data_IF_978948279987
#
_entry.id   IF_978948279987
#
_cell.length_a   1.000
_cell.length_b   1.000
_cell.length_c   1.000
_cell.angle_alpha   90.00
_cell.angle_beta   90.00
_cell.angle_gamma   90.00
#
_symmetry.space_group_name_H-M   'P 1'
#
loop_
_entity.id
_entity.type
_entity.pdbx_description
1 polymer ?
#
# COMPACT_ATOMS: atom_id res chain seq x y z
N UNK A 1 -56.48 16.52 -81.94
CA UNK A 1 -56.95 17.12 -80.67
C UNK A 1 -55.61 16.81 -79.90
N UNK A 2 -55.24 18.14 -79.13
CA UNK A 2 -53.07 17.73 -78.78
C UNK A 2 -53.52 17.02 -77.12
N UNK A 3 -52.50 16.38 -77.18
CA UNK A 3 -52.33 16.23 -75.82
C UNK A 3 -50.70 16.05 -75.50
N UNK A 4 -50.04 17.14 -75.60
CA UNK A 4 -48.72 17.46 -74.91
C UNK A 4 -48.28 16.82 -73.58
N UNK A 5 -47.21 16.19 -73.86
CA UNK A 5 -46.64 15.46 -72.72
C UNK A 5 -45.26 16.19 -72.41
N UNK A 6 -45.60 17.08 -71.02
CA UNK A 6 -44.11 17.97 -70.78
C UNK A 6 -43.32 16.84 -69.82
N UNK A 7 -41.95 16.51 -70.54
CA UNK A 7 -41.12 16.00 -70.31
C UNK A 7 -40.25 17.27 -68.80
N UNK A 8 -39.94 16.90 -67.83
CA UNK A 8 -39.16 17.68 -67.18
C UNK A 8 -37.69 17.13 -66.72
N UNK A 9 -36.85 17.32 -67.63
CA UNK A 9 -35.17 17.42 -67.29
C UNK A 9 -34.69 17.97 -67.02
N UNK A 10 -34.53 17.33 -65.39
CA UNK A 10 -33.72 18.08 -64.15
C UNK A 10 -32.34 17.79 -64.49
N UNK A 11 -31.84 18.83 -64.85
CA UNK A 11 -29.84 18.78 -64.76
C UNK A 11 -29.28 18.24 -63.61
N UNK A 12 -28.80 16.76 -64.01
CA UNK A 12 -27.41 16.29 -63.28
C UNK A 12 -26.62 17.18 -63.30
N UNK A 13 -26.19 18.18 -61.76
CA UNK A 13 -25.34 18.36 -61.81
C UNK A 13 -23.79 17.30 -61.15
N UNK A 14 -22.86 17.60 -61.94
CA UNK A 14 -21.55 17.13 -61.45
C UNK A 14 -21.30 17.72 -60.53
N UNK A 15 -21.88 18.18 -59.32
CA UNK A 15 -20.27 18.19 -58.03
C UNK A 15 -19.38 17.61 -58.53
N UNK A 16 -18.12 18.13 -59.35
CA UNK A 16 -16.59 17.77 -59.18
C UNK A 16 -16.09 18.28 -58.08
N UNK A 17 -16.47 17.61 -56.51
CA UNK A 17 -15.74 18.10 -55.61
C UNK A 17 -13.98 18.08 -55.83
N UNK A 18 -13.38 19.16 -55.81
CA UNK A 18 -12.18 19.45 -56.26
C UNK A 18 -11.58 19.51 -54.51
N UNK A 19 -11.60 18.07 -53.99
CA UNK A 19 -10.77 17.68 -52.89
C UNK A 19 -9.65 18.54 -53.03
N UNK A 20 -9.61 19.91 -52.34
CA UNK A 20 -8.13 20.40 -52.32
C UNK A 20 -6.78 19.67 -51.83
N UNK A 21 -6.04 19.08 -52.81
CA UNK A 21 -4.89 18.42 -52.28
C UNK A 21 -4.21 19.53 -51.83
N UNK A 22 -4.34 19.63 -50.57
CA UNK A 22 -3.32 20.69 -49.57
C UNK A 22 -2.08 19.84 -49.44
N UNK A 23 -0.78 20.22 -50.52
CA UNK A 23 0.36 19.16 -50.61
C UNK A 23 1.14 20.03 -49.36
N UNK A 24 1.37 19.31 -48.01
CA UNK A 24 1.96 19.05 -47.82
C UNK A 24 3.23 19.90 -47.48
N UNK A 25 4.22 20.46 -47.28
CA UNK A 25 5.12 20.95 -47.04
C UNK A 25 6.27 19.40 -46.48
N UNK A 26 7.30 19.26 -47.49
CA UNK A 26 8.43 18.20 -47.64
C UNK A 26 9.30 18.83 -46.31
N UNK A 27 9.45 17.69 -44.93
CA UNK A 27 10.37 17.99 -43.97
C UNK A 27 11.21 16.53 -44.56
N UNK A 28 11.42 15.85 -45.00
CA UNK A 28 12.44 14.62 -45.03
C UNK A 28 13.54 15.10 -45.13
N UNK A 29 14.40 16.31 -45.46
CA UNK A 29 15.26 17.05 -45.14
C UNK A 29 15.72 18.13 -44.23
N UNK A 30 14.47 18.15 -42.92
CA UNK A 30 14.48 18.61 -41.99
C UNK A 30 15.23 18.36 -40.84
N UNK A 31 15.96 18.55 -40.07
CA UNK A 31 16.57 18.02 -38.75
C UNK A 31 15.92 19.08 -37.35
N UNK A 32 15.39 17.78 -36.51
CA UNK A 32 15.16 18.48 -35.09
C UNK A 32 16.38 18.89 -33.98
N UNK A 33 16.03 20.12 -34.01
CA UNK A 33 17.19 20.19 -33.03
C UNK A 33 17.40 19.94 -31.40
N UNK A 34 17.69 18.73 -30.82
CA UNK A 34 17.50 18.38 -29.77
C UNK A 34 18.39 19.82 -28.37
N UNK A 35 17.98 19.65 -27.65
CA UNK A 35 18.35 20.86 -26.40
C UNK A 35 18.43 20.13 -25.09
N UNK A 36 17.62 19.59 -24.31
CA UNK A 36 18.29 18.67 -23.47
C UNK A 36 17.32 16.99 -23.54
N UNK A 37 17.62 16.15 -22.85
CA UNK A 37 19.34 16.50 -22.67
C UNK A 37 20.60 16.51 -23.14
N UNK A 38 21.99 17.46 -22.95
CA UNK A 38 22.66 17.02 -23.57
C UNK A 38 23.42 15.89 -23.81
N UNK A 39 24.52 15.50 -25.04
CA UNK A 39 24.99 14.61 -25.50
C UNK A 39 25.90 14.03 -24.15
N UNK A 40 25.42 12.67 -23.75
CA UNK A 40 26.92 12.24 -23.10
C UNK A 40 26.18 13.05 -21.69
N UNK A 41 24.85 13.38 -20.92
CA UNK A 41 24.65 14.27 -19.89
C UNK A 41 24.69 12.99 -19.07
N UNK A 42 25.18 13.47 -17.48
CA UNK A 42 25.00 12.64 -16.42
C UNK A 42 24.02 13.02 -15.57
N UNK A 43 22.74 12.45 -14.94
CA UNK A 43 22.23 12.79 -13.96
C UNK A 43 21.90 12.08 -12.70
N UNK A 44 21.74 12.20 -11.27
CA UNK A 44 21.61 11.48 -10.24
C UNK A 44 19.67 11.47 -9.78
N UNK A 45 19.25 12.37 -11.09
CA UNK A 45 17.63 12.11 -10.76
C UNK A 45 16.77 11.37 -12.06
N UNK A 46 16.22 10.31 -11.49
CA UNK A 46 14.93 9.53 -12.41
C UNK A 46 14.32 10.64 -13.29
N UNK A 47 13.84 11.70 -13.00
CA UNK A 47 12.77 12.09 -13.52
C UNK A 47 13.63 13.37 -15.11
N UNK A 48 13.63 12.31 -15.59
CA UNK A 48 14.43 13.33 -17.31
C UNK A 48 13.32 13.71 -18.03
N UNK A 49 13.56 14.98 -18.25
CA UNK A 49 12.83 15.95 -19.27
C UNK A 49 13.31 16.37 -20.43
N UNK A 50 12.64 15.34 -21.51
CA UNK A 50 13.10 15.78 -23.22
C UNK A 50 12.63 17.08 -23.28
N UNK A 51 13.82 18.02 -24.42
CA UNK A 51 13.18 19.07 -24.72
C UNK A 51 14.11 19.44 -26.51
N UNK A 52 13.09 19.93 -27.14
CA UNK A 52 13.89 20.11 -28.69
C UNK A 52 13.67 21.41 -29.13
N UNK A 53 13.88 21.72 -30.23
CA UNK A 53 13.69 23.22 -30.71
C UNK A 53 11.89 22.61 -32.01
N UNK A 54 11.06 23.56 -31.92
CA UNK A 54 10.18 23.88 -32.99
C UNK A 54 10.67 23.62 -34.49
N UNK A 55 10.12 23.12 -35.10
CA UNK A 55 10.61 23.09 -36.28
C UNK A 55 8.99 23.32 -37.59
N UNK A 56 9.25 24.05 -38.46
CA UNK A 56 8.25 24.60 -39.15
C UNK A 56 7.92 23.53 -40.24
N UNK A 57 6.52 23.64 -40.28
CA UNK A 57 5.81 22.80 -41.06
C UNK A 57 5.65 21.89 -40.88
N UNK A 58 5.85 21.34 -39.38
CA UNK A 58 5.44 20.46 -38.68
C UNK A 58 4.54 20.08 -38.05
N UNK A 59 3.80 18.89 -37.88
CA UNK A 59 2.59 18.72 -36.97
C UNK A 59 2.92 18.01 -35.53
N UNK A 60 3.86 17.57 -35.40
CA UNK A 60 4.02 16.47 -34.31
C UNK A 60 5.68 16.37 -34.16
N UNK A 61 6.02 15.43 -33.51
CA UNK A 61 7.24 15.04 -32.95
C UNK A 61 6.69 13.04 -32.42
N UNK A 62 7.82 12.42 -33.12
CA UNK A 62 8.35 11.39 -32.47
C UNK A 62 9.23 11.48 -31.59
N UNK A 63 9.35 10.82 -30.23
CA UNK A 63 10.24 10.06 -29.36
C UNK A 63 10.43 9.45 -29.29
N UNK A 64 11.35 8.42 -29.35
CA UNK A 64 11.95 7.34 -28.68
C UNK A 64 13.19 7.27 -27.61
N UNK A 65 12.96 6.56 -26.95
CA UNK A 65 13.86 6.29 -25.67
C UNK A 65 14.35 4.66 -26.02
N UNK A 66 15.94 4.42 -25.76
CA UNK A 66 16.28 2.99 -25.86
C UNK A 66 17.16 2.78 -24.37
N UNK A 67 17.08 1.50 -23.82
CA UNK A 67 17.70 1.58 -22.93
C UNK A 67 18.88 0.12 -23.85
N UNK A 68 20.71 -0.06 -23.67
CA UNK A 68 21.36 1.00 -23.51
C UNK A 68 21.22 2.49 -25.02
N UNK A 69 21.03 1.92 -25.64
CA UNK A 69 21.30 2.08 -26.90
C UNK A 69 20.53 2.12 -28.50
N UNK A 70 20.02 2.52 -29.60
CA UNK A 70 18.95 1.60 -29.85
C UNK A 70 19.86 0.81 -31.35
N UNK A 71 21.25 0.42 -31.06
CA UNK A 71 21.68 -0.77 -32.17
C UNK A 71 21.35 -2.13 -31.43
N UNK A 72 21.81 -2.13 -30.32
CA UNK A 72 21.19 -3.28 -29.62
C UNK A 72 20.49 -3.20 -28.15
N UNK A 73 19.21 -2.63 -28.35
CA UNK A 73 18.41 -2.48 -27.10
C UNK A 73 18.33 -3.54 -26.08
N UNK A 74 18.50 -3.12 -25.09
CA UNK A 74 17.90 -3.91 -24.17
C UNK A 74 16.34 -4.01 -23.98
N UNK A 75 15.60 -2.57 -23.88
CA UNK A 75 14.55 -2.35 -24.07
C UNK A 75 14.42 -0.99 -24.75
N UNK A 76 12.98 -0.74 -25.26
CA UNK A 76 12.56 0.20 -25.96
C UNK A 76 11.83 0.63 -24.72
N UNK A 77 11.86 1.82 -24.09
CA UNK A 77 11.21 2.12 -23.00
C UNK A 77 9.66 3.26 -23.49
N UNK A 78 10.28 3.86 -24.48
CA UNK A 78 9.43 4.98 -25.28
C UNK A 78 9.31 4.91 -26.81
N UNK A 79 8.13 4.83 -27.27
CA UNK A 79 8.07 5.43 -28.45
C UNK A 79 6.15 5.56 -28.63
N UNK A 80 6.19 7.16 -29.08
CA UNK A 80 5.34 7.97 -28.97
C UNK A 80 5.24 9.33 -29.93
N UNK A 81 4.08 9.85 -30.42
CA UNK A 81 3.84 10.89 -31.51
C UNK A 81 3.55 11.91 -30.36
N UNK A 82 4.03 13.45 -30.25
CA UNK A 82 3.48 14.49 -29.55
C UNK A 82 3.36 15.02 -30.18
N UNK A 83 2.52 16.29 -30.12
CA UNK A 83 1.91 17.55 -30.52
C UNK A 83 3.08 18.57 -29.87
N UNK A 84 3.98 17.94 -28.85
CA UNK A 84 4.96 19.21 -28.01
C UNK A 84 6.16 18.94 -27.96
N UNK A 85 7.03 20.28 -28.10
CA UNK A 85 8.36 20.50 -27.91
C UNK A 85 9.24 19.76 -26.84
N UNK A 86 8.29 19.23 -26.17
CA UNK A 86 8.90 18.47 -24.70
C UNK A 86 8.05 17.34 -24.02
N UNK A 87 8.91 15.99 -23.24
CA UNK A 87 8.73 15.03 -22.86
C UNK A 87 9.35 14.76 -21.85
N UNK A 88 8.38 14.58 -20.38
CA UNK A 88 9.07 14.26 -19.63
C UNK A 88 8.71 12.59 -18.51
N UNK A 89 9.25 11.97 -18.04
CA UNK A 89 9.12 10.71 -17.92
C UNK A 89 10.11 10.25 -16.61
N UNK A 90 9.87 9.79 -15.99
CA UNK A 90 10.84 8.60 -14.90
C UNK A 90 11.41 7.30 -15.84
N UNK A 91 13.07 7.49 -15.55
CA UNK A 91 13.79 6.49 -15.87
C UNK A 91 14.71 6.06 -14.56
N UNK A 92 14.83 4.81 -14.43
CA UNK A 92 15.73 4.13 -13.77
C UNK A 92 17.44 4.58 -14.11
N UNK A 93 17.81 3.61 -13.10
CA UNK A 93 19.49 3.92 -13.33
C UNK A 93 20.11 3.38 -14.67
N UNK A 94 20.95 4.04 -15.31
CA UNK A 94 21.13 3.04 -16.67
C UNK A 94 21.58 4.11 -17.27
N UNK A 95 22.25 3.42 -18.65
CA UNK A 95 22.39 4.13 -19.93
C UNK A 95 21.25 4.11 -20.83
N UNK A 96 21.26 5.39 -21.39
CA UNK A 96 19.96 5.43 -22.32
C UNK A 96 20.67 6.47 -23.59
N UNK A 97 19.75 6.05 -24.63
CA UNK A 97 19.70 6.83 -25.91
C UNK A 97 18.53 7.71 -25.69
N UNK A 98 18.61 8.41 -26.49
CA UNK A 98 17.21 9.03 -26.71
C UNK A 98 17.22 9.87 -28.37
N UNK A 99 15.92 10.10 -29.32
CA UNK A 99 15.83 10.38 -30.66
C UNK A 99 14.68 10.86 -30.38
N UNK A 100 14.49 12.04 -31.37
CA UNK A 100 13.44 12.69 -31.76
C UNK A 100 13.40 12.65 -33.27
N UNK A 101 12.35 12.88 -34.36
CA UNK A 101 11.97 13.15 -35.35
C UNK A 101 10.73 14.06 -35.87
N UNK A 102 10.86 14.72 -36.51
CA UNK A 102 9.63 16.14 -36.92
C UNK A 102 8.78 14.67 -37.88
N UNK A 103 7.39 15.25 -37.68
CA UNK A 103 6.31 14.61 -38.11
C UNK A 103 5.30 15.40 -39.04
N UNK A 104 4.88 15.53 -40.38
CA UNK A 104 3.70 15.73 -40.60
C UNK A 104 2.67 14.81 -41.03
N UNK A 105 1.70 15.25 -41.53
CA UNK A 105 0.79 14.13 -42.70
C UNK A 105 0.93 13.39 -43.24
N UNK A 106 2.55 13.73 -44.41
CA UNK A 106 3.06 13.11 -45.44
C UNK A 106 4.71 12.46 -45.29
N UNK A 107 4.94 13.05 -44.70
CA UNK A 107 6.39 12.84 -44.31
C UNK A 107 6.97 13.10 -42.94
N UNK A 108 8.75 12.41 -42.47
CA UNK A 108 9.43 12.47 -41.39
C UNK A 108 10.69 13.25 -41.79
N UNK A 109 11.57 13.85 -41.26
CA UNK A 109 12.47 14.07 -40.77
C UNK A 109 13.41 12.61 -40.55
N UNK A 110 14.60 12.52 -40.67
CA UNK A 110 15.43 11.97 -39.98
C UNK A 110 15.77 11.56 -38.35
N UNK A 111 15.94 10.85 -37.72
CA UNK A 111 16.15 11.36 -36.14
C UNK A 111 17.03 12.14 -35.83
N UNK A 112 16.75 13.32 -34.78
CA UNK A 112 18.46 13.18 -34.18
C UNK A 112 18.13 12.74 -32.66
N UNK A 113 19.20 12.36 -32.78
CA UNK A 113 19.86 11.19 -31.59
C UNK A 113 20.85 12.20 -30.25
N UNK A 114 20.64 11.53 -29.04
CA UNK A 114 21.56 12.19 -27.89
C UNK A 114 21.95 10.72 -27.24
N UNK A 115 22.65 10.37 -26.22
CA UNK A 115 23.29 9.56 -25.34
C UNK A 115 22.54 9.93 -24.35
N UNK A 116 22.73 9.82 -22.88
CA UNK A 116 23.14 10.11 -21.57
C UNK A 116 23.09 9.27 -20.62
N UNK A 117 23.34 9.41 -18.94
CA UNK A 117 23.20 8.16 -18.01
C UNK A 117 22.28 8.78 -16.84
N UNK A 118 21.98 7.69 -16.49
CA UNK A 118 21.36 8.04 -14.95
C UNK A 118 22.21 7.06 -13.68
N UNK A 119 23.28 7.84 -13.21
CA UNK A 119 24.07 7.25 -12.19
C UNK A 119 23.05 7.12 -10.91
N UNK A 120 23.72 6.39 -10.12
CA UNK A 120 23.63 6.74 -8.85
C UNK A 120 24.54 7.64 -8.26
N UNK A 121 23.31 8.10 -7.10
CA UNK A 121 23.50 9.60 -6.37
C UNK A 121 25.10 9.14 -5.47
N UNK A 122 25.74 10.06 -5.23
CA UNK A 122 26.84 9.12 -3.99
C UNK A 122 26.13 9.36 -3.00
N UNK A 123 24.81 10.27 -2.69
CA UNK A 123 24.04 10.26 -1.67
C UNK A 123 23.00 8.91 -1.32
N UNK A 124 23.49 8.26 -2.08
CA UNK A 124 21.92 6.75 -2.34
C UNK A 124 22.17 6.44 -1.08
N UNK A 125 23.13 6.40 -0.27
CA UNK A 125 23.38 5.82 0.92
C UNK A 125 22.87 6.49 2.25
N UNK A 126 22.40 7.94 1.81
CA UNK A 126 21.83 8.88 2.71
C UNK A 126 20.08 8.83 2.66
N UNK A 127 20.06 8.23 1.69
CA UNK A 127 18.13 8.11 2.01
C UNK A 127 17.49 7.49 3.10
N UNK A 128 16.59 7.51 3.12
CA UNK A 128 15.64 6.71 4.42
C UNK A 128 14.44 6.09 3.70
N UNK A 129 14.04 4.50 4.11
CA UNK A 129 12.97 3.56 3.66
C UNK A 129 11.63 3.87 4.60
N UNK A 130 11.02 4.75 4.19
CA UNK A 130 9.88 5.28 5.22
C UNK A 130 8.77 3.96 5.15
N UNK A 131 8.72 3.58 6.24
CA UNK A 131 8.16 2.16 6.12
C UNK A 131 6.44 2.61 6.88
N UNK A 132 5.84 2.29 6.11
CA UNK A 132 4.10 2.48 6.29
C UNK A 132 3.21 1.59 6.90
N UNK A 133 3.11 0.59 6.74
CA UNK A 133 2.20 -0.49 7.92
C UNK A 133 3.13 -2.17 7.83
N UNK A 134 2.81 -2.63 8.85
CA UNK A 134 1.92 -2.34 9.80
C UNK A 134 2.84 -1.10 10.63
N UNK A 135 2.27 -0.08 11.54
CA UNK A 135 2.51 0.79 12.52
C UNK A 135 3.55 0.23 13.37
N UNK A 136 4.21 1.18 13.88
CA UNK A 136 5.48 0.94 14.90
C UNK A 136 5.23 0.71 16.13
N UNK A 137 5.50 -0.18 17.09
CA UNK A 137 4.83 -1.00 18.20
C UNK A 137 3.50 -1.33 17.86
N UNK A 138 3.06 -2.07 16.97
CA UNK A 138 1.94 -2.56 16.82
C UNK A 138 1.66 -3.71 17.95
N UNK A 139 0.56 -3.71 18.40
CA UNK A 139 0.03 -4.78 19.18
C UNK A 139 -1.10 -5.72 18.49
N UNK A 140 -0.73 -6.82 18.58
CA UNK A 140 -2.22 -7.55 17.59
C UNK A 140 -2.49 -9.08 17.95
N UNK A 141 -3.53 -9.79 17.80
CA UNK A 141 -3.83 -10.79 17.31
C UNK A 141 -3.87 -12.07 16.25
N UNK A 142 -3.21 -11.19 15.02
CA UNK A 142 -3.42 -11.25 13.78
C UNK A 142 -2.05 -12.01 13.27
N UNK A 143 -1.57 -13.06 13.21
CA UNK A 143 0.05 -13.80 12.96
C UNK A 143 0.40 -13.10 11.25
N UNK A 144 -0.73 -12.81 10.34
CA UNK A 144 -0.81 -12.65 8.95
C UNK A 144 -0.42 -10.92 9.02
N UNK A 145 1.05 -10.42 8.68
CA UNK A 145 1.24 -9.24 7.98
C UNK A 145 1.50 -8.60 6.64
N UNK A 146 0.83 -7.68 5.95
CA UNK A 146 1.46 -7.13 4.82
C UNK A 146 2.51 -6.02 5.42
N UNK A 147 3.68 -5.74 5.32
CA UNK A 147 4.94 -5.18 5.79
C UNK A 147 5.09 -4.33 4.25
N UNK A 148 4.83 -2.82 4.01
CA UNK A 148 4.98 -2.11 3.28
C UNK A 148 5.62 -0.80 3.69
N UNK A 149 6.19 -0.23 2.59
CA UNK A 149 7.30 0.93 2.68
C UNK A 149 6.78 2.08 1.60
N UNK A 150 7.36 3.10 1.20
CA UNK A 150 7.80 3.80 0.48
C UNK A 150 8.62 3.77 -0.64
N UNK A 151 8.42 3.75 -2.02
CA UNK A 151 9.67 3.71 -2.84
C UNK A 151 10.67 4.60 -3.04
N UNK A 152 11.81 4.29 -2.86
CA UNK A 152 13.45 5.54 -2.80
C UNK A 152 13.82 5.60 -4.13
N UNK A 153 13.91 6.87 -4.51
CA UNK A 153 15.07 7.21 -5.68
C UNK A 153 15.56 6.31 -6.05
N UNK A 154 16.36 5.48 -7.02
CA UNK A 154 17.10 4.93 -7.24
C UNK A 154 16.97 3.85 -7.15
N UNK A 155 16.29 3.37 -6.43
CA UNK A 155 16.13 1.91 -5.26
C UNK A 155 16.25 1.01 -6.52
N UNK A 156 17.05 -0.59 -7.28
CA UNK A 156 16.33 -1.32 -7.76
C UNK A 156 16.24 -2.49 -6.70
N UNK A 157 16.64 -2.59 -5.85
CA UNK A 157 15.80 -3.81 -4.59
C UNK A 157 15.54 -2.94 -3.09
N UNK A 158 15.02 -4.20 -2.51
CA UNK A 158 15.10 -4.23 -0.75
C UNK A 158 15.52 -4.92 -0.49
N UNK A 159 16.11 -5.11 0.92
CA UNK A 159 16.76 -5.97 1.67
C UNK A 159 15.45 -5.78 3.14
N UNK A 160 14.26 -6.92 3.30
CA UNK A 160 13.61 -7.34 4.24
C UNK A 160 14.36 -8.28 5.43
N UNK A 161 14.10 -7.43 6.22
CA UNK A 161 14.70 -8.50 7.70
C UNK A 161 13.75 -8.71 8.70
N UNK A 162 13.92 -9.99 9.50
CA UNK A 162 12.75 -10.02 10.30
C UNK A 162 13.65 -10.57 11.85
N UNK A 163 13.78 -9.64 12.52
CA UNK A 163 14.56 -10.26 13.95
C UNK A 163 13.62 -10.07 14.67
N UNK A 164 13.48 -11.81 16.01
CA UNK A 164 13.43 -11.94 17.30
C UNK A 164 13.62 -10.71 18.10
N UNK A 165 13.06 -11.25 19.80
CA UNK A 165 13.40 -10.23 20.88
C UNK A 165 14.61 -10.60 21.21
N UNK A 166 15.75 -11.26 20.30
CA UNK A 166 16.97 -11.76 20.39
C UNK A 166 17.71 -11.05 19.88
N UNK A 167 17.16 -10.27 18.81
CA UNK A 167 17.93 -9.93 17.87
C UNK A 167 18.53 -11.31 16.55
N UNK A 168 17.60 -12.83 16.68
CA UNK A 168 18.06 -13.62 15.91
C UNK A 168 17.50 -13.10 14.53
N UNK A 169 17.97 -13.73 13.59
CA UNK A 169 17.58 -13.13 11.97
C UNK A 169 16.47 -14.70 12.07
N UNK A 170 15.18 -14.03 11.44
CA UNK A 170 14.04 -15.04 11.24
C UNK A 170 13.93 -15.37 9.67
N UNK A 171 13.70 -13.76 9.25
CA UNK A 171 13.53 -14.21 7.87
C UNK A 171 14.84 -12.56 6.92
N UNK A 172 15.37 -12.94 6.21
CA UNK A 172 16.11 -12.02 5.21
C UNK A 172 15.63 -12.47 3.60
N UNK A 173 15.24 -11.26 3.20
CA UNK A 173 15.08 -11.68 1.93
C UNK A 173 14.79 -10.32 0.88
N UNK A 174 15.67 -10.45 0.21
CA UNK A 174 15.95 -9.29 -1.30
C UNK A 174 14.85 -9.16 -2.30
N UNK A 175 14.14 -7.75 -2.35
CA UNK A 175 13.24 -8.19 -3.41
C UNK A 175 12.89 -6.71 -4.05
N UNK A 176 12.35 -6.78 -5.31
CA UNK A 176 11.82 -5.51 -6.12
C UNK A 176 10.91 -4.98 -5.34
N UNK A 177 9.96 -5.28 -4.99
CA UNK A 177 8.42 -4.66 -4.46
C UNK A 177 9.11 -3.62 -3.04
N UNK A 178 7.60 -3.19 -3.23
CA UNK A 178 7.67 -2.24 -1.85
C UNK A 178 6.60 -2.85 -0.52
N UNK A 179 6.52 -4.13 -0.53
CA UNK A 179 5.89 -4.61 0.49
C UNK A 179 6.34 -6.31 0.20
N UNK A 180 6.06 -6.93 1.42
CA UNK A 180 6.36 -8.12 1.44
C UNK A 180 5.34 -8.99 2.71
N UNK A 181 4.86 -10.27 2.79
CA UNK A 181 4.01 -10.67 3.43
C UNK A 181 4.34 -11.75 4.43
N UNK A 182 4.34 -11.43 5.43
CA UNK A 182 4.72 -12.13 5.87
C UNK A 182 3.78 -13.06 7.96
N UNK A 183 3.72 -14.28 7.73
CA UNK A 183 2.97 -14.85 8.91
C UNK A 183 3.81 -15.36 9.86
N UNK A 184 3.81 -14.31 10.93
CA UNK A 184 4.56 -14.60 12.61
C UNK A 184 3.56 -15.56 13.51
N UNK A 185 4.32 -16.27 13.81
CA UNK A 185 3.89 -16.99 15.47
C UNK A 185 3.95 -15.39 16.32
N UNK A 186 3.35 -16.65 17.46
CA UNK A 186 3.01 -15.71 18.92
C UNK A 186 5.04 -15.13 19.28
N UNK A 187 5.06 -13.57 19.55
CA UNK A 187 6.41 -13.31 20.01
C UNK A 187 6.26 -11.85 19.55
N UNK A 188 7.67 -11.04 20.26
CA UNK A 188 8.17 -10.02 20.18
C UNK A 188 9.24 -10.19 18.42
N UNK A 189 8.88 -9.05 17.48
CA UNK A 189 9.57 -9.00 16.17
C UNK A 189 10.15 -7.59 16.24
N UNK A 190 11.53 -7.49 15.74
CA UNK A 190 11.29 -6.35 14.59
C UNK A 190 11.45 -6.70 13.33
N UNK A 191 10.66 -5.87 12.37
CA UNK A 191 11.29 -5.59 10.78
C UNK A 191 12.42 -4.44 10.18
N UNK A 192 12.85 -4.56 9.83
CA UNK A 192 13.98 -3.98 9.20
C UNK A 192 14.11 -4.01 7.84
N UNK A 193 13.77 -2.63 6.36
CA UNK A 193 14.15 -2.33 5.54
C UNK A 193 15.30 -1.51 4.81
N UNK A 194 15.88 -2.11 4.03
CA UNK A 194 16.71 -1.15 3.37
C UNK A 194 16.76 -1.13 1.95
N UNK A 195 16.66 -0.33 1.72
CA UNK A 195 17.19 -0.01 -0.04
C UNK A 195 18.36 0.07 -0.69
N UNK A 196 18.53 -1.42 -1.87
CA UNK A 196 19.97 -1.12 -2.40
C UNK A 196 19.52 -0.90 -3.83
N UNK A 197 20.56 -0.10 -4.90
CA UNK A 197 20.81 0.42 -6.17
C UNK A 197 21.54 -0.81 -6.68
N UNK A 198 22.16 -2.17 -6.12
CA UNK A 198 22.72 -2.69 -6.99
C UNK A 198 24.20 -2.80 -6.86
N UNK A 199 25.28 -1.80 -6.00
CA UNK A 199 26.24 -1.11 -5.49
C UNK A 199 26.15 -0.25 -4.15
N UNK A 200 25.42 -0.18 -3.58
CA UNK A 200 25.35 0.61 -2.15
C UNK A 200 23.51 0.31 -1.76
N UNK A 201 23.89 0.23 -0.37
CA UNK A 201 22.91 -0.28 0.74
C UNK A 201 22.39 0.83 1.62
N UNK A 202 21.17 2.06 1.51
CA UNK A 202 20.86 3.07 2.73
C UNK A 202 20.97 1.82 4.14
N UNK A 203 21.25 2.77 5.00
CA UNK A 203 20.60 2.35 6.68
C UNK A 203 19.36 1.77 6.80
N UNK A 204 19.27 0.55 7.41
CA UNK A 204 17.85 0.50 7.93
C UNK A 204 16.75 1.43 8.65
N UNK A 205 15.66 0.86 7.77
CA UNK A 205 14.68 1.72 8.90
C UNK A 205 13.85 0.66 9.48
N UNK A 206 13.19 0.64 10.26
CA UNK A 206 13.23 -0.42 11.45
C UNK A 206 11.57 0.11 12.36
N UNK A 207 10.78 -1.10 12.33
CA UNK A 207 9.46 -1.24 13.22
C UNK A 207 9.27 -2.38 14.19
N UNK A 208 8.55 -2.26 15.07
CA UNK A 208 8.70 -3.12 16.09
C UNK A 208 6.84 -3.76 15.79
N UNK A 209 6.63 -4.87 16.39
CA UNK A 209 5.43 -5.44 16.63
C UNK A 209 5.47 -6.43 17.70
N UNK A 210 4.17 -6.69 18.42
CA UNK A 210 4.03 -7.72 19.14
C UNK A 210 2.98 -8.37 18.50
N UNK A 211 3.16 -10.14 18.06
CA UNK A 211 1.64 -10.88 17.87
C UNK A 211 1.84 -11.53 19.05
N UNK A 212 0.24 -11.42 19.32
CA UNK A 212 -0.22 -12.65 21.04
C UNK A 212 -1.93 -13.02 20.34
N UNK A 213 -1.84 -14.11 19.60
CA UNK A 213 -3.03 -14.69 19.34
C UNK A 213 -3.88 -15.83 20.38
N UNK A 214 -2.79 -16.01 21.49
CA UNK A 214 -2.77 -16.86 22.54
C UNK A 214 -4.50 -16.34 23.49
N UNK A 215 -5.59 -16.83 23.14
CA UNK A 215 -7.03 -15.88 23.96
C UNK A 215 -6.55 -16.61 25.79
N UNK A 216 -7.14 -14.97 26.52
CA UNK A 216 -6.46 -15.74 28.25
C UNK A 216 -7.18 -16.91 28.70
N UNK A 217 -7.00 -17.75 29.41
CA UNK A 217 -7.39 -18.44 30.44
C UNK A 217 -9.46 -18.61 31.03
N UNK A 218 -9.75 -19.00 30.51
CA UNK A 218 -11.45 -19.16 31.20
C UNK A 218 -11.62 -18.95 32.58
N UNK A 219 -12.12 -17.58 33.63
CA UNK A 219 -11.92 -17.48 34.70
C UNK A 219 -13.05 -18.11 35.72
N UNK A 220 -12.56 -18.62 36.70
CA UNK A 220 -13.44 -19.96 37.14
C UNK A 220 -14.05 -19.12 38.28
N UNK A 221 -15.32 -19.13 38.76
CA UNK A 221 -15.80 -18.74 39.73
C UNK A 221 -15.87 -19.70 41.04
N UNK A 222 -15.66 -18.12 42.14
CA UNK A 222 -15.52 -18.97 43.68
C UNK A 222 -16.75 -18.62 44.55
N UNK A 223 -17.02 -17.07 44.66
CA UNK A 223 -18.03 -16.96 45.50
C UNK A 223 -18.72 -15.36 44.83
N UNK A 224 -19.98 -15.25 44.67
CA UNK A 224 -20.79 -16.02 46.03
C UNK A 224 -20.69 -17.84 45.69
N UNK A 225 -21.19 -18.69 46.44
CA UNK A 225 -21.52 -20.45 45.67
C UNK A 225 -22.04 -19.99 44.51
N UNK A 226 -22.79 -21.20 43.75
CA UNK A 226 -23.58 -21.46 42.91
C UNK A 226 -24.76 -21.28 43.30
N UNK A 227 -25.74 -21.23 43.60
CA UNK A 227 -27.20 -20.94 44.47
C UNK A 227 -26.90 -21.23 45.60
N UNK A 228 -26.41 -20.03 45.91
CA UNK A 228 -26.02 -19.52 47.80
C UNK A 228 -27.38 -18.77 48.12
N UNK A 229 -27.59 -18.55 49.15
CA UNK A 229 -28.18 -17.40 49.64
C UNK A 229 -27.90 -16.61 50.49
N UNK A 230 -27.95 -14.92 50.57
CA UNK A 230 -27.36 -13.97 51.66
C UNK A 230 -28.77 -13.39 52.09
N UNK A 231 -28.37 -12.59 53.38
CA UNK A 231 -28.86 -11.74 54.05
C UNK A 231 -28.03 -10.50 53.82
N UNK A 232 -27.19 -10.63 53.30
CA UNK A 232 -26.31 -9.07 53.18
C UNK A 232 -26.39 -8.83 51.89
N UNK A 233 -26.60 -7.37 51.89
CA UNK A 233 -26.70 -6.75 50.51
C UNK A 233 -25.46 -6.29 49.82
N UNK A 234 -24.78 -6.52 50.91
CA UNK A 234 -22.82 -5.88 49.75
C UNK A 234 -22.33 -7.59 49.51
N UNK A 235 -22.08 -7.76 48.43
CA UNK A 235 -21.48 -8.99 48.26
C UNK A 235 -19.99 -8.75 47.16
N UNK A 236 -19.46 -9.41 47.83
CA UNK A 236 -17.96 -9.90 47.55
C UNK A 236 -18.26 -10.98 46.42
N UNK A 237 -17.52 -11.04 44.79
CA UNK A 237 -17.52 -11.74 43.90
C UNK A 237 -16.25 -11.90 43.80
N UNK A 238 -15.96 -13.42 43.73
CA UNK A 238 -14.37 -13.81 43.43
C UNK A 238 -14.27 -14.50 42.25
N UNK A 239 -13.34 -14.49 41.81
CA UNK A 239 -13.07 -15.47 40.57
C UNK A 239 -11.63 -15.98 40.57
N UNK A 240 -11.30 -17.19 39.65
CA UNK A 240 -9.63 -17.24 40.07
C UNK A 240 -9.49 -17.48 38.37
N UNK A 241 -8.41 -17.03 37.98
CA UNK A 241 -7.58 -17.37 36.67
C UNK A 241 -5.96 -17.33 36.47
N UNK A 242 -5.14 -18.32 35.84
CA UNK A 242 -3.74 -18.27 35.87
C UNK A 242 -3.64 -17.52 34.65
N UNK A 243 -2.71 -16.26 34.94
CA UNK A 243 -2.69 -16.08 34.02
C UNK A 243 -1.71 -16.64 32.11
N UNK A 244 -1.57 -16.60 31.36
CA UNK A 244 -1.26 -17.08 29.88
C UNK A 244 -0.10 -15.49 29.54
N UNK A 245 1.23 -16.30 29.20
CA UNK A 245 2.17 -15.28 28.71
C UNK A 245 1.37 -14.77 27.16
N UNK A 246 1.47 -13.69 27.37
CA UNK A 246 1.40 -12.32 26.28
C UNK A 246 1.20 -11.20 26.84
N UNK A 247 0.19 -10.76 25.86
CA UNK A 247 -0.05 -9.38 26.27
C UNK A 247 -0.89 -9.08 27.66
N UNK A 248 -1.07 -7.77 28.00
CA UNK A 248 -1.53 -7.95 29.67
C UNK A 248 -2.95 -7.98 29.77
N UNK A 249 -3.17 -9.15 30.26
CA UNK A 249 -4.84 -9.31 30.59
C UNK A 249 -5.74 -8.22 31.99
N UNK A 250 -7.38 -8.34 31.29
CA UNK A 250 -8.43 -8.22 32.17
C UNK A 250 -9.36 -8.89 31.92
N UNK A 251 -9.96 -9.04 33.48
CA UNK A 251 -11.57 -9.35 33.57
C UNK A 251 -12.42 -8.45 33.66
N UNK A 252 -13.87 -8.83 33.13
CA UNK A 252 -14.94 -8.27 33.33
C UNK A 252 -16.43 -8.91 33.44
N UNK A 253 -16.71 -8.56 34.89
CA UNK A 253 -17.88 -9.13 35.60
C UNK A 253 -19.33 -8.93 35.01
N UNK A 254 -19.90 -9.48 34.52
CA UNK A 254 -21.35 -9.59 33.99
C UNK A 254 -22.40 -10.42 34.87
N UNK A 255 -23.53 -9.68 35.58
CA UNK A 255 -24.74 -9.76 36.73
C UNK A 255 -25.71 -9.55 35.76
N UNK A 256 -26.72 -10.07 36.09
CA UNK A 256 -27.82 -10.14 35.61
C UNK A 256 -28.93 -10.08 36.07
N UNK A 257 -30.42 -10.31 36.41
CA UNK A 257 -31.79 -10.41 37.24
C UNK A 257 -32.36 -11.27 36.61
N UNK A 258 -32.01 -12.20 35.60
CA UNK A 258 -33.04 -13.27 34.81
C UNK A 258 -31.68 -14.58 34.82
N UNK A 259 -32.40 -15.86 34.65
CA UNK A 259 -31.72 -17.26 34.04
C UNK A 259 -31.13 -16.97 32.95
N UNK A 260 -31.73 -16.21 32.19
CA UNK A 260 -31.52 -16.58 30.34
C UNK A 260 -30.59 -15.44 29.97
N UNK A 261 -30.01 -14.31 30.95
CA UNK A 261 -28.69 -13.61 30.99
C UNK A 261 -29.24 -12.42 29.89
N UNK A 262 -30.61 -11.91 30.16
CA UNK A 262 -31.01 -10.66 29.38
C UNK A 262 -31.28 -9.34 29.80
N UNK A 263 -31.57 -9.29 30.96
CA UNK A 263 -31.26 -8.58 32.10
C UNK A 263 -30.13 -7.86 32.40
N UNK A 264 -29.55 -7.35 31.93
CA UNK A 264 -28.13 -6.94 32.65
C UNK A 264 -28.22 -5.96 33.85
N UNK A 265 -27.58 -6.37 34.68
CA UNK A 265 -27.84 -5.55 36.24
C UNK A 265 -26.49 -4.87 35.90
N UNK A 266 -25.35 -5.34 36.02
CA UNK A 266 -24.22 -4.92 36.10
C UNK A 266 -22.64 -5.99 35.11
N UNK A 267 -22.10 -4.31 34.36
CA UNK A 267 -20.87 -5.21 33.94
C UNK A 267 -20.30 -3.87 33.79
N UNK A 268 -18.76 -4.72 34.11
CA UNK A 268 -17.76 -3.53 34.50
C UNK A 268 -15.71 -4.75 34.12
N UNK A 269 -15.07 -4.18 33.91
CA UNK A 269 -13.86 -4.38 33.91
C UNK A 269 -13.66 -4.50 35.58
N UNK A 270 -13.28 -5.47 36.54
CA UNK A 270 -12.86 -5.83 37.33
C UNK A 270 -11.54 -6.51 38.13
N UNK A 271 -11.61 -6.11 39.21
CA UNK A 271 -9.87 -7.05 39.57
C UNK A 271 -10.59 -8.29 40.39
N UNK A 272 -10.59 -9.81 40.46
CA UNK A 272 -10.92 -10.34 41.72
C UNK A 272 -9.91 -10.28 43.31
N UNK A 273 -10.60 -9.93 44.23
CA UNK A 273 -12.66 -9.70 44.91
C UNK A 273 -12.36 -8.94 43.97
N UNK A 274 -14.22 -8.30 43.98
CA UNK A 274 -14.68 -7.14 43.62
C UNK A 274 -16.25 -6.87 44.46
N UNK A 275 -16.22 -6.01 45.08
CA UNK A 275 -17.79 -5.91 46.28
C UNK A 275 -18.42 -4.89 45.48
N UNK A 276 -19.21 -5.34 45.59
CA UNK A 276 -21.00 -4.22 44.98
C UNK A 276 -22.09 -4.73 46.20
N UNK A 277 -21.93 -3.00 46.51
CA UNK A 277 -22.72 -2.58 48.14
C UNK A 277 -24.15 -2.56 47.51
N UNK A 278 -25.33 -2.30 48.38
CA UNK A 278 -26.11 -2.13 48.03
C UNK A 278 -27.13 -2.69 47.18
N UNK A 279 -27.20 -3.90 46.83
CA UNK A 279 -27.69 -4.67 46.04
C UNK A 279 -29.64 -5.19 46.50
N UNK A 280 -29.97 -4.71 45.71
CA UNK A 280 -31.49 -5.28 46.02
C UNK A 280 -32.01 -6.45 46.16
N UNK A 281 -32.93 -6.36 47.13
CA UNK A 281 -33.41 -7.93 46.98
C UNK A 281 -34.31 -8.67 45.62
N UNK A 282 -33.68 -10.24 45.65
CA UNK A 282 -33.39 -10.62 43.85
C UNK A 282 -32.98 -11.85 44.17
N UNK A 283 -32.80 -12.91 42.96
CA UNK A 283 -31.97 -13.45 42.24
C UNK A 283 -31.29 -13.31 41.29
N UNK A 284 -30.06 -13.01 41.70
CA UNK A 284 -28.75 -12.68 40.41
C UNK A 284 -28.05 -13.58 39.92
N UNK A 285 -27.52 -13.71 38.03
CA UNK A 285 -27.02 -14.83 37.46
C UNK A 285 -25.54 -14.17 37.53
N UNK A 286 -24.69 -14.02 37.46
CA UNK A 286 -23.29 -14.12 36.70
C UNK A 286 -22.43 -14.31 36.34
N UNK A 287 -21.58 -14.28 35.70
CA UNK A 287 -20.65 -14.90 35.26
C UNK A 287 -19.04 -14.11 34.52
N UNK A 288 -17.73 -13.86 34.34
CA UNK A 288 -16.99 -13.25 34.07
C UNK A 288 -16.55 -13.91 32.98
N UNK A 289 -15.57 -12.87 32.19
CA UNK A 289 -14.92 -13.08 30.96
C UNK A 289 -13.60 -12.40 31.20
N UNK A 290 -12.80 -12.70 30.08
CA UNK A 290 -11.14 -12.58 30.40
C UNK A 290 -10.82 -11.54 28.80
N UNK A 291 -10.20 -10.79 28.37
CA UNK A 291 -9.78 -10.16 27.56
C UNK A 291 -7.96 -9.68 27.97
N UNK A 292 -7.22 -9.47 26.63
CA UNK A 292 -6.01 -9.23 26.54
C UNK A 292 -5.94 -8.05 25.98
N UNK A 293 -4.72 -6.98 26.05
CA UNK A 293 -4.67 -6.21 25.02
C UNK A 293 -4.69 -6.35 23.75
N UNK A 294 -4.17 -7.24 23.02
CA UNK A 294 -3.94 -7.99 21.46
C UNK A 294 -5.32 -8.39 20.80
N UNK A 295 -6.59 -7.85 21.87
CA UNK A 295 -7.64 -7.97 21.24
C UNK A 295 -8.72 -9.79 21.90
N UNK A 296 -7.76 -10.24 22.12
CA UNK A 296 -8.48 -11.89 21.70
C UNK A 296 -9.31 -11.70 23.81
N UNK A 297 -9.81 -12.82 23.62
CA UNK A 297 -11.27 -12.85 24.93
C UNK A 297 -11.37 -14.42 24.88
N UNK A 298 -11.17 -14.61 25.89
CA UNK A 298 -11.56 -16.12 27.10
C UNK A 298 -13.31 -16.28 26.65
N UNK A 299 -13.41 -17.89 27.05
CA UNK A 299 -14.84 -18.26 26.98
C UNK A 299 -15.52 -17.94 28.14
N UNK A 300 -16.27 -17.93 28.23
CA UNK A 300 -17.34 -17.22 29.48
C UNK A 300 -17.21 -18.73 30.39
N UNK A 301 -17.26 -18.30 31.82
CA UNK A 301 -17.13 -18.78 32.56
C UNK A 301 -18.26 -19.63 32.79
N UNK A 302 -18.48 -20.15 33.79
CA UNK A 302 -19.67 -21.25 34.03
C UNK A 302 -20.83 -19.90 34.63
N UNK A 303 -22.15 -19.94 34.76
CA UNK A 303 -22.48 -18.91 35.14
C UNK A 303 -23.03 -19.28 36.88
N UNK A 304 -23.16 -18.46 37.82
CA UNK A 304 -23.10 -18.81 39.04
C UNK A 304 -24.48 -17.85 39.69
N UNK A 305 -25.23 -18.29 39.72
CA UNK A 305 -26.71 -17.76 40.95
C UNK A 305 -26.43 -17.67 42.26
N UNK A 306 -27.35 -16.25 42.59
CA UNK A 306 -27.03 -16.33 44.54
C UNK A 306 -28.07 -15.25 44.52
N UNK A 307 -29.00 -15.79 45.44
CA UNK A 307 -30.60 -14.83 45.86
C UNK A 307 -29.99 -14.13 47.37
N UNK A 308 -30.53 -12.57 47.27
CA UNK A 308 -30.55 -11.78 48.54
C UNK A 308 -31.72 -11.73 49.33
N UNK A 309 -32.45 -11.93 50.29
CA UNK A 309 -33.56 -12.27 51.26
C UNK A 309 -33.87 -11.45 51.70
#
# INVERSE_FOLDING_TARGET
MMKKIFYLIAPLFLLCSCEEILMEDDISNKTVTLVAPTDNAEFFSTGITFTWEAVEFVSDYRIQIARPNFEAPLQIITDIVVDTTSFTTQLNIGEYQWRVQAVNSAYSSPFSTRSFVILSNEDFQNNSVALTSPANNLLTNTSSHNLTWESVIGASSYQVVITDSQNNIISDQEITTTNFNYNFDDGSYQWKVRAGNGEAYTLYSSRSLFIDTTAPNTPVLVFPANASSSTENDITFQWNRTPIEGSAEKDSIYIFKNSELTLLEHKDEQTSPFTMSSLSNGTYYWYVKSFDEAGNSSQQSTVFSFTLN
#
